data_IF_227260643855
#
_entry.id   IF_227260643855
#
_cell.length_a   1.000
_cell.length_b   1.000
_cell.length_c   1.000
_cell.angle_alpha   90.00
_cell.angle_beta   90.00
_cell.angle_gamma   90.00
#
_symmetry.space_group_name_H-M   'P 1'
#
loop_
_entity.id
_entity.type
_entity.pdbx_description
1 polymer ?
#
# COMPACT_ATOMS: atom_id res chain seq x y z
N UNK A 1 24.47 -9.80 -3.82
CA UNK A 1 23.08 -9.10 -3.95
C UNK A 1 22.18 -10.16 -3.58
N UNK A 2 22.26 -11.35 -4.87
CA UNK A 2 21.34 -12.37 -4.69
C UNK A 2 20.82 -13.65 -3.47
N UNK A 3 22.02 -13.62 -2.75
CA UNK A 3 21.34 -14.22 -1.65
C UNK A 3 20.71 -13.83 -0.51
N UNK A 4 20.61 -12.61 -0.46
CA UNK A 4 19.14 -11.90 0.26
C UNK A 4 17.95 -12.08 -0.11
N UNK A 5 17.92 -11.63 -1.87
CA UNK A 5 16.60 -11.96 -2.78
C UNK A 5 15.79 -13.46 -2.44
N UNK A 6 17.23 -14.20 -2.70
CA UNK A 6 16.91 -15.77 -3.08
C UNK A 6 15.93 -16.02 -0.83
N UNK A 7 16.49 -15.35 -0.27
CA UNK A 7 16.33 -15.48 1.10
C UNK A 7 14.63 -14.69 1.22
N UNK A 8 14.66 -13.74 1.05
CA UNK A 8 13.16 -13.16 0.60
C UNK A 8 12.10 -13.64 0.18
N UNK A 9 12.49 -14.18 -1.21
CA UNK A 9 11.59 -15.16 -2.00
C UNK A 9 11.31 -16.73 -1.30
N UNK A 10 12.17 -17.24 -0.73
CA UNK A 10 12.26 -17.84 0.20
C UNK A 10 11.11 -17.87 1.48
N UNK A 11 11.14 -16.56 2.12
CA UNK A 11 10.48 -16.18 3.27
C UNK A 11 8.89 -15.98 2.77
N UNK A 12 9.08 -15.21 1.69
CA UNK A 12 7.29 -15.15 1.03
C UNK A 12 6.68 -16.54 0.62
N UNK A 13 7.48 -17.50 -0.11
CA UNK A 13 6.94 -19.15 0.12
C UNK A 13 6.16 -19.86 1.33
N UNK A 14 7.45 -19.48 2.26
CA UNK A 14 7.16 -20.06 3.28
C UNK A 14 6.03 -20.03 4.20
N UNK A 15 5.92 -18.22 4.49
CA UNK A 15 4.92 -17.41 4.97
C UNK A 15 3.50 -16.99 3.79
N UNK A 16 3.32 -17.88 3.03
CA UNK A 16 2.30 -17.85 2.34
C UNK A 16 1.99 -16.32 1.61
N UNK A 17 2.78 -15.64 1.34
CA UNK A 17 2.63 -14.25 1.05
C UNK A 17 3.53 -14.29 -0.29
N UNK A 18 3.47 -15.23 -1.00
CA UNK A 18 3.55 -15.64 -2.18
C UNK A 18 2.56 -14.58 -3.70
N UNK A 19 1.25 -14.89 -2.91
CA UNK A 19 0.04 -14.20 -3.94
C UNK A 19 0.19 -12.94 -3.93
N UNK A 20 1.25 -12.00 -3.16
CA UNK A 20 1.26 -10.78 -3.22
C UNK A 20 2.33 -9.73 -4.42
N UNK A 21 3.29 -11.06 -4.59
CA UNK A 21 4.07 -10.68 -5.39
C UNK A 21 3.27 -11.24 -7.25
N UNK A 22 2.58 -12.40 -7.74
CA UNK A 22 1.89 -12.79 -8.50
C UNK A 22 1.09 -11.34 -8.99
N UNK A 23 -0.02 -10.87 -8.07
CA UNK A 23 -0.75 -9.86 -8.09
C UNK A 23 0.42 -8.77 -8.39
N UNK A 24 1.58 -8.71 -7.94
CA UNK A 24 2.22 -7.37 -8.30
C UNK A 24 2.03 -7.68 -9.99
N UNK A 25 3.14 -8.95 -10.19
CA UNK A 25 3.75 -9.02 -11.54
C UNK A 25 2.42 -8.86 -12.68
N UNK A 26 1.10 -9.67 -12.45
CA UNK A 26 -0.30 -9.64 -13.04
C UNK A 26 -0.52 -7.65 -13.55
N UNK A 27 -0.36 -7.20 -12.44
CA UNK A 27 -0.41 -5.86 -12.24
C UNK A 27 0.07 -4.45 -13.27
N UNK A 28 1.55 -5.49 -12.92
CA UNK A 28 2.91 -4.76 -13.93
C UNK A 28 3.06 -5.54 -15.11
N UNK A 29 2.40 -6.12 -15.49
CA UNK A 29 1.82 -7.05 -17.23
C UNK A 29 0.55 -5.92 -17.71
N UNK A 30 -0.80 -5.83 -17.05
CA UNK A 30 -1.39 -4.65 -17.52
C UNK A 30 -1.14 -3.15 -16.80
N UNK A 31 -0.18 -2.77 -16.83
CA UNK A 31 0.15 -1.60 -16.85
C UNK A 31 0.24 -0.35 -18.28
N UNK A 32 0.04 -0.90 -19.49
CA UNK A 32 0.48 -0.66 -20.66
C UNK A 32 -1.06 -1.01 -21.72
N UNK A 33 -1.77 -1.92 -21.13
CA UNK A 33 -2.78 -2.11 -22.02
C UNK A 33 -3.10 -0.97 -22.53
N UNK A 34 -3.85 -1.37 -23.77
CA UNK A 34 -4.81 -0.08 -24.79
C UNK A 34 -6.14 0.43 -23.70
N UNK A 35 -6.55 0.75 -23.78
CA UNK A 35 -7.71 1.86 -22.96
C UNK A 35 -9.02 0.97 -23.31
N UNK A 36 -8.82 0.40 -24.48
CA UNK A 36 -10.03 -0.39 -24.66
C UNK A 36 -10.29 -1.71 -23.63
N UNK A 37 -8.80 -2.53 -23.67
CA UNK A 37 -8.78 -3.26 -22.83
C UNK A 37 -8.98 -2.90 -21.23
N UNK A 38 -8.40 -2.36 -20.71
CA UNK A 38 -8.44 -1.49 -19.48
C UNK A 38 -9.87 -1.29 -18.91
N UNK A 39 -10.43 -0.66 -19.95
CA UNK A 39 -11.68 -0.29 -19.46
C UNK A 39 -12.52 -1.14 -19.38
N UNK A 40 -12.32 -2.29 -20.61
CA UNK A 40 -13.43 -3.72 -19.98
C UNK A 40 -13.04 -4.44 -18.88
N UNK A 41 -11.72 -4.69 -18.39
CA UNK A 41 -11.20 -5.15 -17.32
C UNK A 41 -11.98 -3.91 -16.02
N UNK A 42 -11.75 -2.69 -16.32
CA UNK A 42 -12.36 -2.10 -14.81
C UNK A 42 -13.85 -1.94 -14.97
N UNK A 43 -14.86 -2.36 -16.08
CA UNK A 43 -16.27 -2.26 -15.99
C UNK A 43 -16.51 -3.99 -15.25
N UNK A 44 -15.79 -4.73 -15.52
CA UNK A 44 -15.74 -6.30 -14.71
C UNK A 44 -15.61 -6.10 -13.75
N UNK A 45 -14.63 -5.85 -13.34
CA UNK A 45 -14.46 -5.27 -11.64
C UNK A 45 -15.33 -4.61 -11.35
N UNK A 46 -15.52 -3.68 -11.40
CA UNK A 46 -17.05 -2.40 -11.05
C UNK A 46 -18.46 -3.32 -10.79
N UNK A 47 -18.64 -4.09 -11.83
CA UNK A 47 -19.80 -4.88 -11.82
C UNK A 47 -19.46 -5.99 -10.76
N UNK A 48 -18.85 -6.85 -10.94
CA UNK A 48 -18.25 -7.75 -9.28
C UNK A 48 -18.71 -7.07 -7.99
N UNK A 49 -17.59 -6.10 -7.84
CA UNK A 49 -17.98 -5.20 -6.44
C UNK A 49 -19.52 -4.64 -6.09
N UNK A 50 -19.74 -4.08 -7.22
CA UNK A 50 -21.43 -3.81 -6.90
C UNK A 50 -22.61 -5.18 -6.45
N UNK A 51 -22.56 -5.59 -7.68
CA UNK A 51 -22.97 -6.75 -7.21
C UNK A 51 -22.81 -7.55 -5.94
N UNK A 52 -21.79 -8.15 -5.50
CA UNK A 52 -21.29 -7.85 -4.29
C UNK A 52 -21.87 -7.19 -3.21
N UNK A 53 -21.63 -5.87 -3.56
CA UNK A 53 -22.32 -5.04 -2.53
C UNK A 53 -24.20 -5.04 -2.49
N UNK A 54 -24.46 -5.19 -3.54
CA UNK A 54 -25.90 -5.49 -3.40
C UNK A 54 -26.76 -6.42 -2.91
N UNK A 55 -25.81 -7.74 -3.25
CA UNK A 55 -26.34 -9.13 -2.31
C UNK A 55 -26.02 -9.18 -1.18
N UNK A 56 -24.75 -8.61 -0.79
CA UNK A 56 -24.07 -9.06 0.73
C UNK A 56 -24.24 -8.12 2.16
N UNK A 57 -24.26 -6.56 1.33
CA UNK A 57 -24.47 -5.69 1.96
C UNK A 57 -25.53 -4.56 2.28
N UNK A 58 -26.53 -5.15 3.46
CA UNK A 58 -27.53 -4.45 3.69
C UNK A 58 -27.46 -2.61 2.95
N UNK A 59 -27.29 -2.08 3.18
CA UNK A 59 -26.93 -0.42 3.19
C UNK A 59 -26.93 -0.06 1.83
N UNK A 60 -25.84 -1.28 0.67
CA UNK A 60 -26.01 -0.87 -0.59
C UNK A 60 -26.82 -1.36 -1.20
N UNK A 61 -27.48 -2.82 -0.82
CA UNK A 61 -28.89 -3.10 -1.43
C UNK A 61 -29.94 -2.41 -1.56
N UNK A 62 -30.09 -1.06 -0.03
CA UNK A 62 -31.25 -0.39 -0.04
C UNK A 62 -30.71 0.67 -0.73
N UNK A 63 -29.75 0.98 -0.96
CA UNK A 63 -29.21 2.51 -1.63
C UNK A 63 -29.71 2.11 -3.45
N UNK A 64 -29.21 1.06 -3.54
CA UNK A 64 -29.39 0.61 -5.18
C UNK A 64 -30.59 0.44 -5.60
N UNK A 65 -31.56 -0.22 -4.89
CA UNK A 65 -33.18 -1.28 -4.62
C UNK A 65 -33.99 0.75 -5.01
N UNK A 66 -33.37 1.59 -3.79
CA UNK A 66 -34.23 2.68 -4.34
C UNK A 66 -33.91 3.52 -5.44
N UNK A 67 -32.56 3.26 -5.88
CA UNK A 67 -32.07 4.02 -7.00
C UNK A 67 -32.99 3.54 -8.25
N UNK A 68 -33.49 2.07 -8.34
CA UNK A 68 -34.29 1.20 -9.29
C UNK A 68 -33.62 0.37 -10.18
N UNK A 69 -32.32 0.14 -9.36
CA UNK A 69 -31.08 -0.81 -9.48
C UNK A 69 -31.30 -2.46 -8.93
N UNK A 70 -31.87 -3.29 -9.88
CA UNK A 70 -31.27 -4.48 -9.33
C UNK A 70 -30.13 -5.61 -9.78
N UNK A 71 -30.13 -6.35 -9.50
CA UNK A 71 -28.55 -7.50 -10.31
C UNK A 71 -28.60 -7.73 -12.05
N UNK A 72 -29.55 -7.31 -12.29
CA UNK A 72 -29.55 -7.28 -13.51
C UNK A 72 -29.37 -6.05 -14.24
N UNK A 73 -30.35 -5.09 -13.86
CA UNK A 73 -29.68 -3.64 -14.20
C UNK A 73 -28.24 -3.36 -13.64
N UNK A 74 -27.94 -3.79 -12.69
CA UNK A 74 -26.03 -3.24 -12.38
C UNK A 74 -25.34 -3.97 -13.31
N UNK A 75 -25.82 -5.60 -13.87
CA UNK A 75 -25.03 -6.28 -14.93
C UNK A 75 -25.07 -5.38 -16.48
N UNK A 76 -26.01 -4.42 -16.24
CA UNK A 76 -26.57 -4.16 -17.62
C UNK A 76 -25.80 -2.60 -17.73
N UNK A 77 -25.80 -2.05 -17.00
CA UNK A 77 -25.12 -0.41 -16.81
C UNK A 77 -24.35 -0.55 -15.21
N UNK A 78 -23.24 -1.19 -14.89
CA UNK A 78 -22.48 -0.41 -13.61
C UNK A 78 -22.50 0.40 -13.54
N UNK A 79 -22.16 1.41 -14.50
CA UNK A 79 -21.78 2.75 -14.06
C UNK A 79 -22.80 3.98 -14.04
N UNK A 80 -24.17 3.41 -14.39
CA UNK A 80 -25.09 4.16 -13.90
C UNK A 80 -25.55 3.47 -12.63
N UNK A 81 -25.35 2.55 -12.02
CA UNK A 81 -25.35 2.25 -10.91
C UNK A 81 -24.46 2.79 -9.87
N UNK A 82 -23.59 3.07 -10.08
CA UNK A 82 -22.18 2.91 -9.70
C UNK A 82 -22.35 4.77 -9.03
N UNK A 83 -23.07 5.43 -10.12
CA UNK A 83 -23.23 6.94 -10.10
C UNK A 83 -24.70 7.26 -9.67
N UNK A 84 -25.54 6.55 -9.45
CA UNK A 84 -26.63 6.32 -8.47
C UNK A 84 -26.80 6.41 -6.95
N UNK A 85 -25.36 5.26 -6.18
CA UNK A 85 -25.18 5.57 -5.18
C UNK A 85 -24.78 6.70 -4.68
N UNK A 86 -25.35 6.93 -3.08
CA UNK A 86 -25.17 8.05 -2.48
C UNK A 86 -23.88 8.56 -1.92
N UNK A 87 -22.98 9.42 -2.01
CA UNK A 87 -21.60 9.94 -1.55
C UNK A 87 -21.15 8.91 0.20
N UNK A 88 -20.53 8.29 0.28
CA UNK A 88 -20.11 7.95 1.44
C UNK A 88 -19.04 8.30 2.30
N UNK A 89 -19.51 9.62 3.30
CA UNK A 89 -19.24 10.21 4.85
C UNK A 89 -19.13 9.53 6.00
N UNK A 90 -17.82 9.97 6.38
CA UNK A 90 -17.73 9.77 7.63
C UNK A 90 -19.21 9.43 9.09
N UNK A 91 -20.37 10.12 8.97
CA UNK A 91 -21.14 10.20 9.19
C UNK A 91 -21.84 8.83 9.31
N UNK A 92 -21.99 8.91 8.04
CA UNK A 92 -22.98 7.68 7.12
C UNK A 92 -22.40 5.93 7.65
N UNK A 93 -20.91 6.59 7.63
CA UNK A 93 -20.04 4.94 8.47
C UNK A 93 -20.51 4.59 9.54
N UNK A 94 -20.64 5.62 10.16
CA UNK A 94 -20.68 5.69 11.89
C UNK A 94 -22.25 5.21 11.90
N UNK A 95 -23.25 5.60 11.67
CA UNK A 95 -24.86 5.42 12.05
C UNK A 95 -25.08 4.10 10.88
N UNK A 96 -24.65 3.98 9.91
CA UNK A 96 -24.98 2.54 9.48
C UNK A 96 -23.68 1.79 9.51
N UNK A 97 -22.81 1.85 10.49
CA UNK A 97 -21.49 0.38 10.15
C UNK A 97 -21.97 -0.51 10.22
N UNK A 98 -23.09 -1.43 11.22
CA UNK A 98 -23.78 -2.49 11.06
C UNK A 98 -24.38 -2.72 9.55
N UNK A 99 -24.80 -2.08 8.90
CA UNK A 99 -25.78 -2.39 7.79
C UNK A 99 -24.78 -2.49 6.65
N UNK A 100 -23.30 -1.64 7.18
CA UNK A 100 -22.26 -1.73 5.90
C UNK A 100 -21.57 -3.09 6.18
N UNK A 101 -21.81 -4.02 6.87
CA UNK A 101 -21.07 -5.27 6.93
C UNK A 101 -21.84 -6.12 6.60
N UNK A 102 -20.74 -6.24 5.37
CA UNK A 102 -21.00 -7.88 3.93
C UNK A 102 -21.78 -8.97 5.00
N UNK A 103 -22.54 -9.91 4.80
CA UNK A 103 -23.72 -11.12 5.90
C UNK A 103 -22.16 -12.15 5.79
N UNK A 104 -21.24 -12.14 4.70
CA UNK A 104 -20.06 -13.34 4.34
C UNK A 104 -19.52 -12.91 5.05
N UNK A 105 -19.17 -11.96 6.16
CA UNK A 105 -17.82 -11.94 7.15
C UNK A 105 -17.41 -12.97 8.05
N UNK A 106 -17.93 -14.10 8.65
CA UNK A 106 -18.01 -15.15 9.64
C UNK A 106 -17.22 -16.45 8.35
N UNK A 107 -17.06 -16.24 7.42
CA UNK A 107 -16.41 -16.96 6.32
C UNK A 107 -14.94 -16.02 6.15
N UNK A 108 -15.04 -15.02 6.60
CA UNK A 108 -13.36 -14.27 5.96
C UNK A 108 -12.82 -14.13 7.63
N UNK A 109 -10.94 -14.03 7.52
CA UNK A 109 -9.89 -13.88 8.64
C UNK A 109 -10.23 -11.98 8.66
N UNK A 110 -10.92 -11.04 9.63
CA UNK A 110 -11.36 -10.34 9.37
C UNK A 110 -10.97 -9.58 10.87
N UNK A 111 -10.65 -8.13 10.82
CA UNK A 111 -10.47 -7.49 12.07
C UNK A 111 -10.91 -5.71 11.55
N UNK A 112 -11.31 -5.35 12.79
CA UNK A 112 -11.75 -3.64 12.72
C UNK A 112 -10.37 -2.60 12.49
N UNK A 113 -10.31 -1.95 11.82
CA UNK A 113 -9.61 -0.79 11.64
C UNK A 113 -10.06 0.15 11.95
N UNK A 114 -9.90 1.42 12.42
CA UNK A 114 -10.09 3.20 12.61
C UNK A 114 -9.07 3.85 12.25
N UNK A 115 -9.65 5.29 11.74
CA UNK A 115 -8.42 6.57 11.32
C UNK A 115 -8.02 6.85 12.15
N UNK A 116 -7.37 7.64 11.78
CA UNK A 116 -6.43 8.70 12.77
C UNK A 116 -7.01 9.41 12.79
N UNK A 117 -7.56 9.62 14.07
CA UNK A 117 -8.81 10.83 14.58
C UNK A 117 -8.28 12.39 14.84
N UNK A 118 -7.42 12.72 13.63
CA UNK A 118 -7.03 14.28 13.37
C UNK A 118 -8.17 15.27 13.37
N UNK A 119 -9.25 15.10 13.48
CA UNK A 119 -10.61 15.85 12.62
C UNK A 119 -11.81 15.54 13.74
N UNK A 120 -11.77 14.66 14.78
CA UNK A 120 -12.68 13.95 15.61
C UNK A 120 -12.84 12.65 15.83
N UNK A 121 -14.16 12.08 15.70
CA UNK A 121 -13.80 10.93 16.30
C UNK A 121 -13.49 9.71 14.78
N UNK A 122 -12.73 9.00 15.06
CA UNK A 122 -12.30 7.74 14.02
C UNK A 122 -13.45 6.77 13.50
N UNK A 123 -13.62 7.08 11.96
CA UNK A 123 -14.20 5.92 11.56
C UNK A 123 -14.07 4.66 11.73
N UNK A 124 -14.57 3.61 11.42
CA UNK A 124 -14.57 2.25 11.68
C UNK A 124 -14.49 1.20 10.37
N UNK A 125 -13.61 0.89 9.99
CA UNK A 125 -13.53 -0.31 8.66
C UNK A 125 -13.26 -1.09 9.16
N UNK A 126 -13.69 -2.50 8.66
CA UNK A 126 -13.42 -3.78 8.21
C UNK A 126 -12.71 -4.11 7.59
N UNK A 127 -11.35 -4.63 7.53
CA UNK A 127 -10.55 -5.40 7.17
C UNK A 127 -10.41 -6.70 6.85
N UNK A 128 -10.48 -7.54 6.15
CA UNK A 128 -9.92 -8.90 5.76
C UNK A 128 -8.51 -8.89 5.11
N UNK A 129 -8.23 -10.31 5.18
CA UNK A 129 -6.74 -10.99 4.37
C UNK A 129 -6.68 -10.74 3.30
N UNK A 130 -8.11 -10.73 2.31
CA UNK A 130 -8.09 -10.16 0.74
C UNK A 130 -7.37 -8.65 0.75
N UNK A 131 -8.31 -7.81 1.25
CA UNK A 131 -7.82 -6.32 1.75
C UNK A 131 -6.13 -6.29 2.04
N UNK A 132 -5.55 -6.86 2.84
CA UNK A 132 -4.28 -6.99 3.44
C UNK A 132 -2.97 -7.66 1.95
N UNK A 133 -3.51 -8.40 1.33
CA UNK A 133 -3.52 -8.76 0.03
C UNK A 133 -2.80 -7.87 -1.16
N UNK A 134 -3.99 -7.40 -1.36
CA UNK A 134 -4.18 -6.16 -2.17
C UNK A 134 -3.57 -5.16 -2.14
N UNK A 135 -3.35 -4.35 -0.96
CA UNK A 135 -2.59 -3.46 -0.06
C UNK A 135 -0.90 -3.88 0.06
N UNK A 136 -0.59 -5.19 0.18
CA UNK A 136 0.97 -5.51 0.04
C UNK A 136 1.24 -5.86 -1.60
N UNK A 137 0.33 -5.98 -2.60
CA UNK A 137 0.36 -6.17 -3.77
C UNK A 137 0.70 -4.43 -4.47
N UNK A 138 -0.09 -3.70 -4.26
CA UNK A 138 0.30 -2.72 -4.48
C UNK A 138 0.99 -1.50 -3.95
N UNK A 139 1.57 -1.77 -2.61
CA UNK A 139 2.95 -1.64 -1.88
C UNK A 139 3.98 -1.89 -3.02
N UNK A 140 4.32 -3.15 -3.65
CA UNK A 140 5.56 -3.88 -4.04
C UNK A 140 5.22 -3.10 -5.54
N UNK A 141 4.11 -2.81 -6.16
CA UNK A 141 4.07 -1.83 -7.48
C UNK A 141 4.79 -0.88 -7.19
N UNK A 142 4.43 -0.53 -6.31
CA UNK A 142 4.92 0.96 -6.29
C UNK A 142 6.38 0.67 -6.02
N UNK A 143 6.84 0.51 -5.20
CA UNK A 143 8.22 -0.04 -5.07
C UNK A 143 9.15 -0.13 -6.45
N UNK A 144 8.63 -1.23 -6.96
CA UNK A 144 8.72 -1.54 -8.53
C UNK A 144 9.18 -0.28 -9.74
N UNK A 145 8.07 0.29 -9.76
CA UNK A 145 8.02 2.06 -10.41
C UNK A 145 8.99 2.78 -9.73
N UNK A 146 9.60 2.88 -8.60
CA UNK A 146 10.80 3.45 -7.99
C UNK A 146 12.16 3.06 -8.57
N UNK A 147 12.39 1.83 -9.12
CA UNK A 147 13.16 1.22 -9.61
C UNK A 147 13.69 0.08 -8.71
N UNK A 148 13.50 0.04 -6.97
CA UNK A 148 13.61 -0.65 -6.04
C UNK A 148 13.10 -2.07 -6.75
N UNK A 149 14.24 -2.92 -6.16
CA UNK A 149 14.62 -4.36 -6.10
C UNK A 149 14.41 -4.80 -4.42
N UNK A 150 13.28 -6.02 -4.48
CA UNK A 150 13.43 -6.75 -3.04
C UNK A 150 14.64 -6.70 -2.56
N UNK A 151 15.14 -6.90 -1.47
CA UNK A 151 16.25 -6.27 -0.77
C UNK A 151 17.33 -5.95 -1.28
N UNK A 152 17.31 -4.78 -1.94
CA UNK A 152 17.96 -3.90 -2.37
C UNK A 152 18.17 -2.97 -0.87
N UNK A 153 19.10 -1.88 -0.39
CA UNK A 153 19.40 -1.60 0.77
C UNK A 153 17.84 -0.32 0.81
N UNK A 154 16.86 0.03 1.54
CA UNK A 154 16.25 1.30 1.61
C UNK A 154 16.29 1.99 3.07
N UNK A 155 15.94 3.09 3.06
CA UNK A 155 15.94 3.86 4.47
C UNK A 155 14.91 4.31 4.19
N UNK A 156 14.11 4.62 5.69
CA UNK A 156 12.07 5.08 5.82
C UNK A 156 12.62 5.67 6.66
N UNK A 157 12.20 7.18 6.54
CA UNK A 157 12.04 7.88 7.62
C UNK A 157 10.69 8.48 7.74
N UNK A 158 10.12 7.50 9.18
CA UNK A 158 9.27 7.17 9.62
C UNK A 158 8.80 8.49 10.89
N UNK A 159 7.66 8.87 10.77
CA UNK A 159 7.57 10.26 11.85
C UNK A 159 6.69 9.54 12.46
N UNK A 160 5.71 8.13 12.66
CA UNK A 160 5.00 8.17 13.85
C UNK A 160 5.29 7.17 14.79
N UNK A 161 5.44 7.76 15.87
CA UNK A 161 5.91 6.60 17.28
C UNK A 161 4.99 5.70 17.31
N UNK A 162 3.83 5.61 16.81
CA UNK A 162 2.99 4.66 17.01
C UNK A 162 2.95 3.13 16.23
N UNK A 163 3.49 3.88 15.17
CA UNK A 163 3.93 2.35 14.35
C UNK A 163 5.53 1.53 14.33
N UNK A 164 6.04 2.87 15.13
CA UNK A 164 7.40 2.87 15.46
C UNK A 164 7.32 1.82 16.70
N UNK A 165 6.58 1.91 17.88
CA UNK A 165 6.45 2.06 19.41
C UNK A 165 5.22 1.13 19.89
N UNK A 166 4.06 0.32 19.19
CA UNK A 166 2.54 0.08 19.37
C UNK A 166 3.35 -1.38 19.36
N UNK A 167 3.82 -1.68 20.02
CA UNK A 167 3.84 -3.66 20.97
C UNK A 167 5.91 -3.79 20.48
N UNK A 168 6.01 -4.46 21.47
CA UNK A 168 7.58 -4.84 21.00
C UNK A 168 7.61 -5.73 19.48
N UNK A 169 8.80 -5.02 18.80
CA UNK A 169 9.21 -5.51 17.76
C UNK A 169 8.29 -6.88 17.49
N UNK A 170 7.93 -7.55 16.55
CA UNK A 170 7.52 -9.12 16.81
C UNK A 170 9.13 -9.17 16.01
N UNK A 171 9.67 -10.61 16.44
CA UNK A 171 10.56 -11.41 16.00
C UNK A 171 10.36 -11.63 14.19
N UNK A 172 9.19 -11.91 13.64
CA UNK A 172 8.55 -12.07 12.41
C UNK A 172 8.83 -10.56 11.38
N UNK A 173 8.30 -9.33 12.36
CA UNK A 173 8.83 -7.89 11.70
C UNK A 173 10.00 -7.58 11.55
N UNK A 174 11.32 -8.18 12.69
CA UNK A 174 12.18 -7.60 12.61
C UNK A 174 12.91 -8.84 11.53
N UNK A 175 12.91 -9.91 11.25
CA UNK A 175 13.00 -10.54 10.18
C UNK A 175 12.55 -10.34 8.72
N UNK A 176 11.72 -9.72 8.95
CA UNK A 176 11.01 -9.54 7.49
C UNK A 176 11.85 -7.97 7.35
N UNK A 177 12.21 -7.08 8.18
CA UNK A 177 13.15 -6.02 7.73
C UNK A 177 14.10 -6.42 7.44
N UNK A 178 14.93 -7.28 8.30
CA UNK A 178 15.85 -7.68 7.62
C UNK A 178 16.14 -7.84 6.36
N UNK A 179 15.10 -8.94 6.07
CA UNK A 179 15.10 -9.76 4.34
C UNK A 179 14.41 -8.55 3.44
N UNK A 180 14.25 -7.28 3.96
CA UNK A 180 13.52 -6.69 3.21
C UNK A 180 15.14 -4.98 3.30
N UNK A 181 15.96 -5.49 3.77
CA UNK A 181 16.54 -4.60 3.60
C UNK A 181 16.69 -2.96 4.18
N UNK A 182 15.78 -2.91 5.11
CA UNK A 182 15.24 -1.55 5.85
C UNK A 182 15.49 -1.36 6.61
N UNK A 183 16.12 0.35 6.45
CA UNK A 183 16.73 0.44 7.26
C UNK A 183 16.03 1.86 7.88
N UNK A 184 14.84 1.80 9.25
CA UNK A 184 13.96 2.61 9.86
C UNK A 184 14.68 3.93 10.54
N UNK A 185 14.28 5.46 10.38
CA UNK A 185 14.94 6.25 11.04
C UNK A 185 13.77 6.89 11.77
N UNK A 186 14.01 6.85 13.13
CA UNK A 186 12.29 7.60 13.64
C UNK A 186 12.64 9.51 13.21
N UNK A 187 11.72 9.79 13.09
CA UNK A 187 11.72 11.43 12.12
C UNK A 187 10.60 11.82 12.84
N UNK A 188 10.20 11.68 13.80
CA UNK A 188 8.78 11.89 15.06
C UNK A 188 9.60 12.84 16.54
N UNK A 189 11.15 13.05 16.16
CA UNK A 189 11.90 13.56 16.81
C UNK A 189 13.17 13.89 16.42
N UNK A 190 13.17 14.70 15.30
CA UNK A 190 14.29 15.50 14.97
C UNK A 190 15.07 16.28 15.37
N UNK A 191 15.69 15.80 16.56
CA UNK A 191 17.00 16.92 16.99
C UNK A 191 18.39 16.76 15.72
N UNK A 192 19.17 18.07 16.11
CA UNK A 192 20.48 18.42 15.74
C UNK A 192 21.08 17.05 15.26
N UNK A 193 21.67 16.33 16.38
CA UNK A 193 21.84 15.45 16.60
C UNK A 193 21.19 14.15 15.67
N UNK A 194 20.61 14.02 15.68
CA UNK A 194 19.38 12.98 15.11
C UNK A 194 19.75 13.14 13.55
N UNK A 195 19.61 14.31 12.88
CA UNK A 195 20.00 14.98 11.53
C UNK A 195 21.30 14.77 10.98
N UNK A 196 22.20 14.44 12.02
CA UNK A 196 23.81 14.30 11.65
C UNK A 196 23.64 12.52 11.19
N UNK A 197 22.86 11.78 12.69
CA UNK A 197 23.02 10.66 12.39
C UNK A 197 22.21 9.75 11.18
N UNK A 198 21.25 10.63 10.73
CA UNK A 198 20.24 9.82 9.52
C UNK A 198 21.36 10.24 8.55
N UNK A 199 22.24 11.35 8.62
CA UNK A 199 23.00 11.82 7.18
C UNK A 199 24.16 10.41 7.56
N UNK A 200 24.61 9.93 8.49
CA UNK A 200 25.68 9.28 8.44
C UNK A 200 25.41 7.66 8.28
N UNK A 201 24.08 7.55 8.51
CA UNK A 201 23.32 6.00 8.35
C UNK A 201 23.11 6.54 6.54
N UNK A 202 22.62 6.86 5.96
CA UNK A 202 22.34 7.17 4.50
C UNK A 202 23.64 7.08 3.72
N UNK A 203 24.70 7.78 4.09
CA UNK A 203 26.00 7.66 3.52
C UNK A 203 26.46 6.06 3.76
N UNK A 204 26.07 5.57 4.43
CA UNK A 204 27.33 4.12 4.77
C UNK A 204 25.79 3.28 4.21
N UNK A 205 24.27 3.01 4.25
CA UNK A 205 23.60 2.07 3.87
C UNK A 205 23.78 2.38 2.67
N UNK A 206 23.87 3.62 1.79
CA UNK A 206 23.89 3.81 0.21
C UNK A 206 22.19 3.61 -0.01
N UNK A 207 21.48 3.88 0.08
CA UNK A 207 19.96 3.52 -0.05
C UNK A 207 19.81 3.88 -1.49
N UNK A 208 19.07 2.69 -2.20
CA UNK A 208 18.84 3.05 -3.36
C UNK A 208 17.39 3.68 -3.49
N UNK A 209 16.28 3.95 -2.02
CA UNK A 209 15.41 3.76 -2.20
C UNK A 209 15.00 4.85 -0.61
N UNK A 210 14.66 5.60 -0.47
CA UNK A 210 14.41 6.52 0.74
C UNK A 210 12.77 6.85 0.73
N UNK A 211 12.29 6.18 1.64
CA UNK A 211 10.24 6.50 1.75
C UNK A 211 10.39 7.48 3.20
N UNK A 212 9.95 8.57 2.45
CA UNK A 212 9.95 9.62 3.76
C UNK A 212 8.44 10.27 4.23
N UNK A 213 7.29 10.86 5.04
CA UNK A 213 7.13 11.82 5.11
C UNK A 213 7.80 13.13 4.36
N UNK A 214 6.86 13.90 3.62
CA UNK A 214 7.29 14.88 2.77
C UNK A 214 8.20 15.90 3.87
N UNK A 215 7.25 15.99 4.86
CA UNK A 215 8.22 17.26 6.28
C UNK A 215 9.52 16.71 6.77
N UNK A 216 9.57 15.61 6.75
CA UNK A 216 11.18 14.83 7.33
C UNK A 216 11.86 14.99 6.46
N UNK A 217 11.51 14.63 4.72
CA UNK A 217 12.53 14.77 3.85
C UNK A 217 13.14 16.20 3.53
N UNK A 218 11.99 16.86 3.74
CA UNK A 218 11.96 18.53 3.51
C UNK A 218 13.10 18.93 4.57
N UNK A 219 13.31 18.81 5.79
CA UNK A 219 13.97 19.02 7.10
C UNK A 219 15.66 18.69 6.76
N UNK A 220 15.37 17.00 6.56
CA UNK A 220 16.96 16.37 6.12
C UNK A 220 17.13 17.15 5.41
N UNK A 221 17.08 17.88 3.84
CA UNK A 221 17.28 17.99 3.00
C UNK A 221 17.64 19.68 3.40
N UNK A 222 17.00 20.55 4.00
CA UNK A 222 16.69 21.81 4.29
C UNK A 222 18.58 22.11 5.09
N UNK A 223 18.45 20.73 6.41
CA UNK A 223 20.01 20.96 6.86
C UNK A 223 21.02 20.78 6.24
N UNK A 224 21.00 19.12 5.34
CA UNK A 224 22.31 19.00 4.41
C UNK A 224 23.10 20.63 3.63
N UNK A 225 21.86 21.28 2.93
CA UNK A 225 22.40 22.42 2.64
C UNK A 225 22.99 23.53 3.77
N UNK A 226 22.55 23.27 4.85
CA UNK A 226 22.88 24.59 5.74
C UNK A 226 24.37 24.50 6.22
N UNK A 227 24.53 22.49 6.19
CA UNK A 227 25.94 22.65 7.33
C UNK A 227 27.06 22.22 6.55
N UNK A 228 26.73 22.39 5.04
CA UNK A 228 27.61 22.15 3.31
C UNK A 228 27.98 20.31 3.75
N UNK A 229 27.21 19.33 4.22
CA UNK A 229 27.27 18.32 4.17
C UNK A 229 27.08 17.54 2.88
N UNK A 230 27.71 16.33 2.55
CA UNK A 230 27.73 16.43 1.09
C UNK A 230 27.08 14.82 1.60
N UNK A 231 25.76 14.45 0.94
CA UNK A 231 25.57 12.86 0.69
C UNK A 231 26.21 12.11 -0.18
N UNK A 232 26.59 11.62 -0.06
CA UNK A 232 27.39 10.82 -1.33
C UNK A 232 26.38 9.34 -1.71
N UNK A 233 26.20 9.28 -2.90
CA UNK A 233 24.83 9.25 -3.30
C UNK A 233 26.22 7.86 -4.13
N UNK A 234 25.65 6.71 -4.08
CA UNK A 234 26.02 5.83 -4.99
C UNK A 234 25.73 6.04 -6.17
N UNK A 235 26.13 6.34 -7.18
CA UNK A 235 25.65 7.08 -9.08
C UNK A 235 24.21 6.49 -8.99
N UNK A 236 23.41 6.67 -8.48
CA UNK A 236 22.35 6.74 -9.19
C UNK A 236 21.81 6.85 -10.50
N UNK A 237 22.35 5.71 -11.70
CA UNK A 237 22.24 5.93 -12.78
C UNK A 237 20.55 6.18 -12.91
N UNK A 238 20.08 7.59 -13.57
CA UNK A 238 18.56 8.03 -14.35
C UNK A 238 18.81 6.95 -14.79
N UNK A 239 17.72 5.78 -14.87
CA UNK A 239 17.36 4.72 -15.55
C UNK A 239 16.18 5.46 -16.29
N UNK A 240 16.42 5.64 -17.82
CA UNK A 240 15.73 5.99 -18.47
C UNK A 240 13.62 5.25 -18.45
N UNK A 241 12.98 6.04 -18.92
CA UNK A 241 11.47 5.03 -18.87
C UNK A 241 11.26 3.72 -19.31
N UNK A 242 12.22 3.60 -20.03
CA UNK A 242 12.28 2.49 -20.65
C UNK A 242 12.55 1.06 -19.88
N UNK A 243 12.27 0.98 -18.76
CA UNK A 243 12.51 -0.09 -17.92
C UNK A 243 11.60 -1.72 -18.44
N UNK A 244 12.31 -2.49 -18.67
CA UNK A 244 11.68 -3.83 -19.18
C UNK A 244 11.90 -4.13 -18.12
N UNK A 245 10.78 -4.09 -17.23
CA UNK A 245 9.61 -4.90 -15.97
C UNK A 245 9.46 -6.11 -16.23
N UNK A 246 9.95 -6.62 -17.62
CA UNK A 246 9.06 -8.24 -17.78
C UNK A 246 10.93 -8.58 -18.29
N UNK A 247 11.60 -8.96 -18.08
CA UNK A 247 13.11 -9.24 -17.94
C UNK A 247 14.13 -9.29 -16.41
N UNK A 248 13.00 -8.93 -15.61
CA UNK A 248 13.64 -8.33 -14.26
C UNK A 248 13.24 -8.91 -13.14
N UNK A 249 11.75 -9.39 -13.15
CA UNK A 249 10.88 -10.09 -12.75
C UNK A 249 11.36 -11.92 -12.40
N UNK A 250 12.31 -12.21 -13.22
CA UNK A 250 12.69 -13.52 -13.37
C UNK A 250 13.85 -13.75 -12.78
N UNK A 251 14.72 -13.14 -12.46
CA UNK A 251 16.56 -13.45 -11.70
C UNK A 251 16.28 -12.59 -10.22
#
# INVERSE_FOLDING_TARGET
MGARVSLYNGWMRLTGRRPQLELCQEWLSKQFLPASESGRAHLESLCGILLHAFQHVAYYRDCLLRAGFDDNEIRNDPVAALGALPLLDKRILREHFEALKSDDLASRNWHVNTSGGSTGEPARFIQDSEYHLYGMAGKALFDVWTGYKAGEPRVILWGSERDLLVGRETVKARVGRFLRNEVPLNTFRMSEQDLRHFVDVINEVRPVQITAYVESAFELARRLIMDRHTVNHGQAQARSPKVDYLGQALA
#
